data_IF_021376911934
#
_entry.id   IF_021376911934
#
_cell.length_a   1.000
_cell.length_b   1.000
_cell.length_c   1.000
_cell.angle_alpha   90.00
_cell.angle_beta   90.00
_cell.angle_gamma   90.00
#
_symmetry.space_group_name_H-M   'P 1'
#
loop_
_entity.id
_entity.type
_entity.pdbx_description
1 polymer ?
#
# COMPACT_ATOMS: atom_id res chain seq x y z
N UNK A 1 6.66 17.22 -10.29
CA UNK A 1 6.18 15.15 -10.91
C UNK A 1 5.95 14.92 -9.07
N UNK A 2 5.16 14.20 -9.64
CA UNK A 2 4.59 13.13 -8.18
C UNK A 2 5.40 12.58 -7.59
N UNK A 3 5.70 12.73 -6.76
CA UNK A 3 6.76 12.21 -5.65
C UNK A 3 6.30 10.76 -5.39
N UNK A 4 6.65 9.70 -5.38
CA UNK A 4 6.69 8.05 -4.95
C UNK A 4 6.72 8.32 -3.56
N UNK A 5 6.14 6.96 -2.78
CA UNK A 5 6.31 7.31 -1.04
C UNK A 5 7.75 7.40 -0.61
N UNK A 6 7.76 8.18 0.33
CA UNK A 6 9.06 8.56 1.22
C UNK A 6 8.91 9.15 2.43
N UNK A 7 9.48 9.58 3.36
CA UNK A 7 9.73 10.09 4.73
C UNK A 7 8.60 11.01 5.15
N UNK A 8 8.61 12.21 3.55
CA UNK A 8 7.75 13.30 3.76
C UNK A 8 6.24 12.95 3.79
N UNK A 9 6.02 11.88 3.28
CA UNK A 9 4.45 11.43 3.21
C UNK A 9 4.60 10.85 4.55
N UNK A 10 4.99 9.97 4.76
CA UNK A 10 5.10 9.44 6.53
C UNK A 10 4.69 10.60 7.89
N UNK A 11 5.89 11.73 7.46
CA UNK A 11 5.38 12.87 8.29
C UNK A 11 4.51 14.04 8.10
N UNK A 12 3.51 14.05 7.10
CA UNK A 12 2.59 14.64 6.53
C UNK A 12 1.11 13.81 7.06
N UNK A 13 1.11 12.02 6.84
CA UNK A 13 0.47 10.94 7.30
C UNK A 13 0.20 11.68 9.12
N UNK A 14 1.26 11.82 9.86
CA UNK A 14 1.32 12.28 11.50
C UNK A 14 0.70 13.59 11.61
N UNK A 15 1.44 14.59 10.69
CA UNK A 15 0.98 15.86 10.93
C UNK A 15 -0.70 15.92 11.05
N UNK A 16 -0.90 15.75 9.60
CA UNK A 16 -2.54 15.73 9.79
C UNK A 16 -3.65 14.82 10.34
N UNK A 17 -2.91 13.21 10.84
CA UNK A 17 -3.72 12.81 11.77
C UNK A 17 -3.51 13.01 13.32
N UNK A 18 -2.57 14.37 13.71
CA UNK A 18 -2.48 14.42 14.86
C UNK A 18 -3.30 15.86 15.49
N UNK A 19 -4.58 16.41 13.92
CA UNK A 19 -5.13 17.51 14.40
C UNK A 19 -6.44 16.45 14.37
N UNK A 20 -6.62 15.34 14.60
CA UNK A 20 -7.89 14.80 14.96
C UNK A 20 -7.95 13.05 16.03
N UNK A 21 -6.37 12.74 15.98
CA UNK A 21 -6.18 11.53 16.75
C UNK A 21 -5.10 12.27 17.99
N UNK A 22 -5.32 11.32 19.25
CA UNK A 22 -4.65 12.06 20.25
C UNK A 22 -3.12 10.81 20.15
N UNK A 23 -1.87 11.20 20.71
CA UNK A 23 -0.79 10.70 20.38
C UNK A 23 -0.54 9.22 20.34
N UNK A 24 -1.77 9.18 21.72
CA UNK A 24 -1.67 7.14 21.55
C UNK A 24 -2.42 6.58 21.21
N UNK A 25 -2.73 7.07 20.13
CA UNK A 25 -3.87 6.63 19.06
C UNK A 25 -2.66 6.53 18.16
N UNK A 26 -1.47 7.46 17.55
CA UNK A 26 -0.78 7.11 16.84
C UNK A 26 0.61 6.27 17.07
N UNK A 27 1.31 6.70 18.56
CA UNK A 27 2.83 6.01 18.90
C UNK A 27 2.00 5.77 20.27
N UNK A 28 3.04 4.32 20.12
CA UNK A 28 3.60 3.34 21.31
C UNK A 28 4.18 4.55 22.45
N UNK A 29 3.23 4.24 23.77
CA UNK A 29 3.87 5.28 25.01
C UNK A 29 4.95 4.12 25.50
N UNK A 30 6.06 3.85 25.74
CA UNK A 30 6.95 3.06 26.35
C UNK A 30 6.82 3.37 27.81
N UNK A 31 7.29 2.51 28.80
CA UNK A 31 7.96 2.86 30.18
C UNK A 31 8.78 4.29 30.98
N UNK A 32 9.42 4.48 29.53
CA UNK A 32 10.07 5.82 29.96
C UNK A 32 9.47 6.99 29.20
N UNK A 33 7.95 7.14 28.97
CA UNK A 33 7.19 8.25 28.49
C UNK A 33 7.57 8.45 26.97
N UNK A 34 7.73 7.72 26.02
CA UNK A 34 8.48 8.11 24.90
C UNK A 34 7.26 7.74 23.88
N UNK A 35 7.39 8.29 22.50
CA UNK A 35 6.31 7.96 21.93
C UNK A 35 6.68 7.21 20.79
N UNK A 36 6.35 6.33 20.21
CA UNK A 36 7.10 5.31 19.00
C UNK A 36 6.63 4.85 17.85
N UNK A 37 6.44 5.59 16.85
CA UNK A 37 5.39 4.97 15.74
C UNK A 37 5.81 3.00 15.73
N UNK A 38 7.15 2.58 15.67
CA UNK A 38 6.99 0.96 16.51
C UNK A 38 8.24 1.10 17.52
N UNK A 39 7.93 -0.24 18.50
CA UNK A 39 8.58 -0.42 19.45
C UNK A 39 10.11 -0.77 18.56
N UNK A 40 11.06 -0.30 19.24
CA UNK A 40 12.45 -0.07 19.13
C UNK A 40 12.85 -1.49 19.03
N UNK A 41 13.97 -1.96 18.09
CA UNK A 41 14.23 -3.37 18.08
C UNK A 41 15.17 -3.92 19.19
N UNK A 42 15.42 -2.60 20.16
CA UNK A 42 16.27 -3.21 21.55
C UNK A 42 15.38 -3.01 22.43
N UNK A 43 14.20 -2.90 22.61
CA UNK A 43 13.31 -2.36 23.65
C UNK A 43 12.69 -3.75 24.26
N UNK A 44 12.77 -3.74 25.17
CA UNK A 44 12.60 -4.99 26.51
C UNK A 44 11.61 -4.59 27.37
N UNK A 45 11.40 -3.35 27.21
CA UNK A 45 9.67 -2.85 28.45
C UNK A 45 8.70 -3.83 27.77
N UNK A 46 7.69 -3.22 28.91
CA UNK A 46 6.50 -3.69 28.51
C UNK A 46 5.59 -3.37 27.30
N UNK A 47 4.82 -3.83 26.20
CA UNK A 47 4.48 -3.67 25.12
C UNK A 47 3.41 -3.84 25.12
N UNK A 48 2.45 -2.49 24.39
CA UNK A 48 0.59 -2.82 24.43
C UNK A 48 0.62 -2.66 23.03
N UNK A 49 -0.20 -3.08 22.40
CA UNK A 49 -0.76 -3.24 20.94
C UNK A 49 -1.63 -2.13 20.35
N UNK A 50 -1.16 -1.73 19.53
CA UNK A 50 -1.61 -0.47 18.94
C UNK A 50 -2.99 -0.75 17.37
N UNK A 51 -4.28 -0.56 17.53
CA UNK A 51 -4.54 -0.67 16.53
C UNK A 51 -5.24 0.52 15.28
N UNK A 52 -5.14 1.33 16.30
CA UNK A 52 -5.65 2.80 15.33
C UNK A 52 -5.29 3.08 14.27
N UNK A 53 -3.57 3.20 14.75
CA UNK A 53 -2.80 3.98 13.71
C UNK A 53 -3.30 2.95 12.39
N UNK A 54 -3.01 1.97 12.34
CA UNK A 54 -3.58 0.80 11.15
C UNK A 54 -4.37 1.03 10.53
N UNK A 55 -5.63 2.00 11.05
CA UNK A 55 -6.76 1.91 10.22
C UNK A 55 -6.65 3.69 9.16
N UNK A 56 -5.89 4.39 10.61
CA UNK A 56 -5.99 5.59 10.01
C UNK A 56 -4.37 5.69 8.63
N UNK A 57 -3.48 4.61 8.82
CA UNK A 57 -2.18 4.85 7.67
C UNK A 57 -3.26 4.40 6.49
N UNK A 58 -4.34 3.16 6.89
CA UNK A 58 -4.83 2.56 5.33
C UNK A 58 -5.86 3.45 5.02
N UNK A 59 -6.51 4.47 5.17
CA UNK A 59 -6.89 5.06 4.62
C UNK A 59 -6.70 6.24 4.33
N UNK A 60 -5.43 7.17 4.95
CA UNK A 60 -3.90 7.58 4.44
C UNK A 60 -3.85 7.29 3.34
N UNK A 61 -3.38 5.73 3.11
CA UNK A 61 -2.69 5.31 1.95
C UNK A 61 -3.29 4.98 0.87
N UNK A 62 -4.77 4.66 0.44
CA UNK A 62 -5.69 4.55 -0.02
C UNK A 62 -5.76 5.86 -0.73
N UNK A 63 -6.63 7.02 -0.15
CA UNK A 63 -6.31 8.44 -0.41
C UNK A 63 -5.17 8.77 -1.49
N UNK A 64 -3.96 8.60 -0.65
CA UNK A 64 -2.74 8.81 -1.28
C UNK A 64 -2.50 8.06 -2.90
N UNK A 65 -3.02 6.81 -2.60
CA UNK A 65 -2.77 6.07 -3.81
C UNK A 65 -3.73 5.97 -5.29
N UNK A 66 -4.82 6.38 -4.90
CA UNK A 66 -5.76 7.16 -5.42
C UNK A 66 -5.38 8.74 -6.27
N UNK A 67 -4.59 9.09 -5.51
CA UNK A 67 -4.11 10.99 -5.92
C UNK A 67 -3.32 10.23 -6.71
N UNK A 68 -2.24 9.15 -6.53
CA UNK A 68 -1.30 9.12 -7.55
C UNK A 68 -1.46 8.03 -9.14
N UNK A 69 -2.39 7.51 -8.91
CA UNK A 69 -3.05 7.44 -10.23
C UNK A 69 -3.91 7.93 -10.54
N UNK A 70 -4.41 9.18 -10.39
CA UNK A 70 -5.37 10.02 -11.21
C UNK A 70 -5.19 10.82 -12.64
N UNK A 71 -3.61 11.17 -12.23
CA UNK A 71 -2.91 12.09 -13.73
C UNK A 71 -2.92 10.50 -14.45
N UNK A 72 -2.49 9.11 -14.38
CA UNK A 72 -2.38 8.15 -15.71
C UNK A 72 -4.03 7.77 -16.15
N UNK A 73 -4.98 7.99 -14.75
CA UNK A 73 -6.34 7.51 -15.21
C UNK A 73 -7.37 8.26 -16.27
N UNK A 74 -6.36 9.99 -15.90
CA UNK A 74 -7.49 10.91 -16.74
C UNK A 74 -6.73 11.12 -18.23
N UNK A 75 -5.30 10.52 -18.24
CA UNK A 75 -4.47 10.69 -19.67
C UNK A 75 -5.05 9.33 -20.34
N UNK A 76 -5.81 8.25 -19.53
CA UNK A 76 -6.21 7.37 -20.37
C UNK A 76 -8.03 7.50 -20.72
N UNK A 77 -8.54 9.17 -20.19
CA UNK A 77 -10.23 9.07 -20.40
C UNK A 77 -10.79 8.32 -19.41
N UNK A 78 -10.21 8.16 -18.43
CA UNK A 78 -10.52 7.18 -17.01
C UNK A 78 -10.74 7.97 -15.80
N UNK A 79 -11.37 7.08 -15.04
CA UNK A 79 -11.55 8.10 -13.96
C UNK A 79 -11.29 7.12 -12.29
N UNK A 80 -10.26 7.71 -11.05
CA UNK A 80 -10.21 7.10 -10.09
C UNK A 80 -11.09 6.72 -8.99
N UNK A 81 -11.88 6.14 -9.15
CA UNK A 81 -12.98 5.63 -7.76
C UNK A 81 -11.95 4.89 -6.54
N UNK A 82 -12.14 6.20 -5.38
CA UNK A 82 -12.05 5.29 -4.20
C UNK A 82 -13.29 4.25 -3.31
N UNK A 83 -12.76 3.57 -2.73
CA UNK A 83 -13.74 2.14 -2.40
C UNK A 83 -14.79 1.78 -3.23
N UNK A 84 -14.64 1.41 -4.53
CA UNK A 84 -15.67 1.24 -5.30
C UNK A 84 -16.15 -0.63 -5.37
N UNK A 85 -17.41 -0.29 -5.62
CA UNK A 85 -18.12 -1.41 -5.25
C UNK A 85 -18.80 -2.26 -6.53
N UNK A 86 -18.56 -3.30 -6.54
CA UNK A 86 -19.58 -4.44 -7.58
C UNK A 86 -19.08 -5.99 -7.13
N UNK A 87 -21.00 -5.93 -6.65
CA UNK A 87 -20.94 -7.25 -6.33
C UNK A 87 -21.14 -8.01 -7.49
N UNK A 88 -21.10 -8.14 -8.89
CA UNK A 88 -20.88 -8.74 -9.72
C UNK A 88 -19.68 -9.52 -9.63
N UNK A 89 -18.52 -9.03 -9.48
CA UNK A 89 -16.99 -9.44 -9.07
C UNK A 89 -16.39 -9.62 -8.19
N UNK A 90 -17.62 -9.82 -6.79
CA UNK A 90 -17.19 -10.14 -5.37
C UNK A 90 -16.75 -8.89 -4.74
N UNK A 91 -16.76 -7.45 -4.66
CA UNK A 91 -16.42 -6.73 -4.55
C UNK A 91 -17.98 -5.69 -3.47
N UNK A 92 -18.36 -6.83 -2.43
CA UNK A 92 -19.64 -6.09 -1.78
C UNK A 92 -19.21 -4.57 -1.37
N UNK A 93 -19.82 -4.10 -0.80
CA UNK A 93 -19.53 -2.79 0.43
C UNK A 93 -18.64 -3.25 1.08
N UNK A 94 -18.82 -4.27 2.13
CA UNK A 94 -17.97 -4.59 3.24
C UNK A 94 -16.96 -5.34 2.87
N UNK A 95 -16.29 -5.19 1.29
CA UNK A 95 -15.21 -5.56 1.24
C UNK A 95 -14.74 -5.00 -0.25
N UNK A 96 -15.17 -3.98 -1.24
CA UNK A 96 -15.05 -3.05 -1.62
C UNK A 96 -13.89 -2.96 -2.22
N UNK A 97 -13.33 -2.26 -3.42
CA UNK A 97 -11.76 -2.25 -3.50
C UNK A 97 -11.70 -0.65 -2.98
N UNK A 98 -10.16 -1.26 -2.79
CA UNK A 98 -9.13 0.15 -2.29
C UNK A 98 -9.60 1.69 -3.07
N UNK A 99 -8.75 1.25 -3.85
CA UNK A 99 -9.19 1.89 -5.21
C UNK A 99 -9.32 0.88 -6.73
N UNK A 100 -9.96 1.78 -7.74
CA UNK A 100 -10.44 1.18 -9.10
C UNK A 100 -10.16 2.31 -10.11
N UNK A 101 -10.01 2.12 -11.15
CA UNK A 101 -9.46 2.80 -12.37
C UNK A 101 -10.86 2.33 -13.06
N UNK A 102 -12.13 3.39 -13.18
CA UNK A 102 -13.10 2.88 -13.61
C UNK A 102 -13.57 3.97 -15.61
N UNK A 103 -14.45 3.62 -16.04
CA UNK A 103 -15.15 4.51 -16.93
C UNK A 103 -16.24 5.37 -16.47
N UNK A 104 -16.42 5.17 -15.40
CA UNK A 104 -17.40 6.04 -14.78
C UNK A 104 -17.17 6.51 -13.40
N UNK A 105 -17.50 7.67 -12.70
CA UNK A 105 -17.04 8.02 -11.24
C UNK A 105 -17.62 7.77 -10.25
N UNK A 106 -19.15 6.67 -10.34
CA UNK A 106 -19.73 6.31 -9.66
C UNK A 106 -18.93 5.15 -8.61
N UNK A 107 -19.47 5.10 -7.09
CA UNK A 107 -19.19 4.15 -6.25
C UNK A 107 -19.76 2.92 -6.40
N UNK A 108 -20.45 2.73 -6.86
CA UNK A 108 -21.69 1.51 -7.57
C UNK A 108 -20.83 1.44 -8.60
N UNK A 109 -19.90 0.34 -9.11
CA UNK A 109 -19.49 -0.12 -10.65
C UNK A 109 -19.98 -1.42 -11.37
N UNK A 110 -20.26 -1.25 -12.23
CA UNK A 110 -20.48 -2.56 -13.06
C UNK A 110 -19.25 -3.48 -13.41
N UNK A 111 -18.86 -4.40 -13.90
CA UNK A 111 -17.93 -5.14 -14.03
C UNK A 111 -17.14 -4.83 -15.12
N UNK A 112 -17.96 -3.93 -16.29
CA UNK A 112 -17.66 -3.89 -17.67
C UNK A 112 -17.22 -2.44 -17.56
N UNK A 113 -17.15 -1.90 -16.37
CA UNK A 113 -16.96 0.18 -16.59
C UNK A 113 -15.31 -0.40 -15.63
N UNK A 114 -15.32 -0.76 -14.71
CA UNK A 114 -13.64 -1.84 -14.17
C UNK A 114 -12.77 -1.99 -14.77
N UNK A 115 -11.75 -1.07 -15.47
CA UNK A 115 -10.16 -1.03 -15.76
C UNK A 115 -9.69 -1.71 -15.42
N UNK A 116 -9.08 -1.40 -14.21
CA UNK A 116 -8.18 -1.76 -12.97
C UNK A 116 -8.73 -1.86 -11.39
N UNK A 117 -8.30 -2.78 -10.79
CA UNK A 117 -8.56 -3.33 -9.56
C UNK A 117 -7.12 -2.50 -8.77
N UNK A 118 -7.07 -1.97 -7.79
CA UNK A 118 -5.61 -1.56 -6.97
C UNK A 118 -5.74 -2.06 -5.54
N UNK A 119 -5.84 -2.95 -4.95
CA UNK A 119 -5.89 -2.92 -3.40
C UNK A 119 -4.39 -2.30 -2.97
N UNK A 120 -4.44 -1.86 -1.64
CA UNK A 120 -3.44 -0.80 -1.19
C UNK A 120 -3.52 -1.49 0.29
N UNK A 121 -1.58 -1.93 0.29
CA UNK A 121 -1.13 -2.67 1.04
C UNK A 121 0.19 -2.10 1.76
N UNK A 122 0.06 -1.02 1.92
CA UNK A 122 0.71 -0.09 2.20
C UNK A 122 0.75 0.47 4.10
N UNK A 123 1.85 0.83 4.41
CA UNK A 123 1.40 1.32 5.81
C UNK A 123 3.27 2.41 6.57
N UNK A 124 3.26 2.60 7.74
CA UNK A 124 4.34 3.33 8.12
C UNK A 124 5.28 2.47 7.81
N UNK A 125 6.50 2.67 7.36
CA UNK A 125 7.98 1.96 6.96
C UNK A 125 8.97 2.16 7.95
N UNK A 126 8.90 3.55 8.15
CA UNK A 126 10.13 4.17 8.99
C UNK A 126 9.89 4.13 10.63
N UNK A 127 10.51 3.85 11.94
CA UNK A 127 10.15 4.32 13.02
C UNK A 127 10.49 5.59 13.71
N UNK A 128 9.42 6.24 13.74
CA UNK A 128 9.13 8.02 14.59
C UNK A 128 9.24 7.91 15.46
N UNK A 129 9.91 8.76 16.26
CA UNK A 129 9.46 9.17 17.70
C UNK A 129 8.78 10.65 18.07
N UNK A 130 7.92 10.94 18.51
CA UNK A 130 7.41 12.40 18.87
C UNK A 130 8.31 12.61 20.01
N UNK A 131 8.88 13.90 20.02
CA UNK A 131 9.44 14.50 20.92
C UNK A 131 8.77 16.24 21.36
N UNK A 132 9.00 16.40 22.53
CA UNK A 132 8.91 18.05 22.70
C UNK A 132 10.02 18.97 21.97
N UNK A 133 9.88 19.77 21.09
CA UNK A 133 10.38 20.60 21.14
C UNK A 133 10.28 22.34 21.24
N UNK A 134 10.78 23.05 22.04
CA UNK A 134 9.91 24.12 22.21
C UNK A 134 8.26 23.87 22.71
N UNK A 135 7.90 25.28 22.50
CA UNK A 135 6.36 25.00 22.82
C UNK A 135 5.90 24.37 21.65
N UNK A 136 6.32 23.29 20.86
CA UNK A 136 5.78 21.95 20.17
C UNK A 136 6.28 20.90 19.97
N UNK A 137 5.93 20.07 19.14
CA UNK A 137 6.59 18.46 19.37
C UNK A 137 7.18 18.55 17.69
N UNK A 138 7.68 17.68 17.56
CA UNK A 138 9.05 17.36 16.45
C UNK A 138 8.62 15.58 16.14
N UNK A 139 8.38 14.89 14.77
CA UNK A 139 8.87 13.70 14.42
C UNK A 139 10.41 13.57 14.28
N UNK A 140 10.85 12.54 14.94
CA UNK A 140 12.41 12.36 14.30
C UNK A 140 11.94 11.05 13.69
N UNK A 141 13.00 10.29 12.89
CA UNK A 141 13.37 9.10 12.13
C UNK A 141 14.10 8.54 12.97
N UNK A 142 14.18 8.07 13.64
CA UNK A 142 14.67 6.70 14.47
C UNK A 142 15.34 5.64 13.66
N UNK A 143 14.60 5.55 11.94
CA UNK A 143 15.85 4.79 11.24
C UNK A 143 14.22 3.71 10.80
N UNK A 144 15.16 3.12 9.63
CA UNK A 144 14.03 2.22 8.55
C UNK A 144 13.70 0.85 9.38
N UNK A 145 12.42 0.61 8.49
CA UNK A 145 11.89 -0.91 8.96
C UNK A 145 12.90 -2.00 9.88
N UNK A 146 13.92 -2.30 9.28
CA UNK A 146 15.17 -3.21 9.62
C UNK A 146 14.91 -2.22 11.09
N UNK A 147 14.69 -1.53 11.97
CA UNK A 147 15.36 -0.69 13.41
C UNK A 147 14.48 -0.60 14.20
N UNK A 148 13.08 -1.16 13.81
CA UNK A 148 11.97 -1.34 14.72
C UNK A 148 11.57 -2.99 14.69
N UNK A 149 10.86 -3.36 15.35
CA UNK A 149 9.60 -4.72 15.70
C UNK A 149 8.55 -5.07 14.85
N UNK A 150 7.96 -3.95 14.36
CA UNK A 150 6.99 -3.96 13.33
C UNK A 150 7.53 -4.53 11.83
N UNK A 151 6.90 -5.08 11.58
CA UNK A 151 6.75 -5.61 10.31
C UNK A 151 5.73 -5.11 9.20
N UNK A 152 6.21 -3.50 8.33
CA UNK A 152 5.40 -3.13 7.52
C UNK A 152 4.77 -3.65 5.93
N UNK A 153 3.98 -3.32 5.66
CA UNK A 153 2.96 -3.55 4.20
C UNK A 153 3.25 -5.04 4.46
N UNK A 154 3.85 -4.99 3.15
CA UNK A 154 3.84 -6.78 2.37
C UNK A 154 4.81 -7.66 2.89
N UNK A 155 5.74 -6.89 4.23
CA UNK A 155 6.80 -7.99 5.02
C UNK A 155 5.46 -8.84 6.02
N UNK A 156 4.64 -8.47 5.89
CA UNK A 156 3.63 -9.43 6.70
C UNK A 156 2.92 -10.36 5.97
N UNK A 157 2.95 -11.59 6.17
CA UNK A 157 2.45 -12.79 6.14
C UNK A 157 0.64 -12.75 5.64
N UNK A 158 0.20 -12.08 6.53
CA UNK A 158 -1.50 -12.60 6.80
C UNK A 158 -1.93 -10.92 5.44
N UNK A 159 -1.34 -9.83 5.54
CA UNK A 159 -1.11 -9.01 4.80
C UNK A 159 -0.97 -9.54 3.36
N UNK A 160 -0.11 -9.73 2.56
CA UNK A 160 -0.08 -11.07 1.58
C UNK A 160 -1.47 -11.88 1.34
N UNK A 161 -1.50 -12.79 2.11
CA UNK A 161 -2.32 -14.20 2.24
C UNK A 161 -3.95 -13.41 2.36
N UNK A 162 -4.47 -12.00 2.85
CA UNK A 162 -5.67 -11.03 2.42
C UNK A 162 -5.39 -10.79 1.12
N UNK A 163 -4.10 -9.94 0.59
CA UNK A 163 -4.23 -9.45 -0.83
C UNK A 163 -4.82 -10.27 -1.86
N UNK A 164 -3.74 -11.72 -1.68
CA UNK A 164 -4.07 -12.83 -2.51
C UNK A 164 -5.88 -13.46 -2.37
N UNK A 165 -6.32 -13.87 -1.53
CA UNK A 165 -7.26 -14.21 -1.37
C UNK A 165 -8.59 -13.24 -1.92
N UNK A 166 -8.60 -11.96 -1.31
CA UNK A 166 -9.14 -11.09 -1.87
C UNK A 166 -9.25 -11.25 -3.38
N UNK A 167 -8.05 -10.76 -4.07
CA UNK A 167 -7.76 -11.11 -5.93
C UNK A 167 -8.66 -12.33 -6.35
N UNK A 168 -8.40 -13.43 -5.45
CA UNK A 168 -8.88 -14.93 -6.33
C UNK A 168 -10.79 -14.85 -5.74
N UNK A 169 -10.95 -14.22 -4.68
CA UNK A 169 -12.31 -14.12 -4.66
C UNK A 169 -13.02 -13.39 -5.99
N UNK A 170 -11.98 -12.51 -6.50
CA UNK A 170 -12.60 -11.80 -7.79
C UNK A 170 -12.11 -12.21 -8.77
N UNK A 171 -11.55 -12.59 -8.71
CA UNK A 171 -11.21 -13.74 -9.91
C UNK A 171 -12.26 -14.86 -10.47
N UNK A 172 -12.95 -15.77 -9.46
CA UNK A 172 -13.39 -16.78 -9.47
C UNK A 172 -15.06 -16.08 -9.70
N UNK A 173 -15.35 -14.99 -9.54
CA UNK A 173 -16.26 -14.71 -8.97
C UNK A 173 -17.57 -14.46 -10.53
N UNK A 174 -16.52 -13.87 -11.50
CA UNK A 174 -17.26 -14.00 -12.79
C UNK A 174 -16.11 -14.31 -14.19
N UNK A 175 -16.84 -14.50 -15.23
CA UNK A 175 -16.07 -13.98 -16.82
C UNK A 175 -15.69 -12.80 -17.05
N UNK A 176 -16.44 -11.93 -16.47
CA UNK A 176 -15.78 -10.53 -16.93
C UNK A 176 -14.65 -10.36 -15.67
N UNK A 177 -14.58 -10.18 -14.44
CA UNK A 177 -13.27 -10.34 -13.74
C UNK A 177 -12.22 -10.64 -13.81
N UNK A 178 -12.42 -11.96 -14.22
CA UNK A 178 -11.19 -13.33 -14.62
C UNK A 178 -9.89 -11.75 -15.63
N UNK A 179 -11.12 -10.55 -16.80
CA UNK A 179 -9.84 -10.23 -17.55
C UNK A 179 -9.53 -8.70 -16.83
N UNK A 180 -10.26 -8.80 -15.52
CA UNK A 180 -9.62 -7.01 -15.10
C UNK A 180 -8.67 -7.02 -14.55
N UNK A 181 -7.72 -6.30 -14.63
CA UNK A 181 -6.44 -6.47 -14.05
C UNK A 181 -6.51 -5.88 -12.76
N UNK A 182 -5.36 -6.72 -11.54
CA UNK A 182 -5.71 -6.72 -10.04
C UNK A 182 -4.25 -6.39 -9.91
N UNK A 183 -3.66 -5.06 -8.84
CA UNK A 183 -2.40 -4.78 -8.54
C UNK A 183 -2.73 -4.41 -7.28
N UNK A 184 -1.21 -5.20 -6.33
CA UNK A 184 -1.03 -4.71 -4.53
C UNK A 184 0.13 -3.80 -5.18
N UNK A 185 -1.13 -2.54 -4.46
CA UNK A 185 0.15 -1.58 -4.22
C UNK A 185 0.73 -1.29 -2.84
N UNK A 186 2.02 -1.74 -2.39
CA UNK A 186 2.66 -1.39 -1.30
C UNK A 186 3.66 -0.47 -1.45
N UNK A 187 4.77 -0.49 0.01
CA UNK A 187 5.75 0.42 -0.30
C UNK A 187 6.81 -0.10 0.41
N UNK A 188 6.67 -1.37 0.74
CA UNK A 188 8.14 -1.79 1.32
C UNK A 188 8.44 -3.05 0.13
N UNK A 189 9.35 -3.83 0.33
CA UNK A 189 9.71 -5.02 -0.39
C UNK A 189 9.15 -6.31 -0.19
N UNK A 190 9.04 -7.82 -0.52
CA UNK A 190 8.34 -8.82 0.13
C UNK A 190 9.73 -9.49 0.14
N UNK A 191 9.09 -10.40 1.44
CA UNK A 191 10.14 -11.69 1.65
C UNK A 191 10.21 -12.56 0.73
N UNK A 192 11.92 -13.06 0.91
CA UNK A 192 11.84 -14.41 -0.19
C UNK A 192 11.18 -15.29 -0.09
N UNK A 193 10.34 -16.01 0.78
CA UNK A 193 9.51 -16.86 0.72
C UNK A 193 8.20 -16.58 0.34
N UNK A 194 8.15 -15.13 -1.00
CA UNK A 194 7.17 -14.84 -1.57
C UNK A 194 7.23 -15.10 -2.78
N UNK A 195 9.00 -14.85 -3.10
CA UNK A 195 9.19 -14.57 -4.88
C UNK A 195 8.62 -15.49 -5.85
N UNK A 196 8.98 -16.55 -5.53
CA UNK A 196 8.13 -17.63 -6.39
C UNK A 196 6.91 -17.59 -6.57
N UNK A 197 6.11 -17.37 -5.62
CA UNK A 197 4.72 -17.27 -5.20
C UNK A 197 3.72 -16.28 -5.96
N UNK A 198 4.59 -15.07 -5.85
CA UNK A 198 4.05 -13.95 -6.79
C UNK A 198 4.22 -14.18 -8.20
N UNK A 199 5.40 -14.57 -8.40
CA UNK A 199 5.87 -14.76 -10.08
C UNK A 199 4.62 -15.77 -10.61
N UNK A 200 4.11 -16.89 -9.71
CA UNK A 200 3.27 -17.80 -10.05
C UNK A 200 1.84 -17.08 -10.23
N UNK A 201 1.68 -16.27 -9.12
CA UNK A 201 -0.02 -15.60 -9.14
C UNK A 201 -0.10 -14.95 -10.52
N UNK A 202 1.35 -13.81 -11.25
CA UNK A 202 1.28 -13.01 -11.96
C UNK A 202 1.23 -13.77 -13.49
N UNK A 203 2.14 -15.13 -13.04
CA UNK A 203 1.76 -15.86 -14.32
C UNK A 203 0.31 -17.09 -14.63
N UNK A 204 -0.52 -16.88 -13.70
CA UNK A 204 -1.59 -17.94 -13.75
C UNK A 204 -2.72 -16.84 -13.72
N UNK A 205 -2.10 -15.39 -14.35
CA UNK A 205 -3.35 -13.83 -14.43
C UNK A 205 -3.74 -13.89 -13.13
N UNK A 206 -3.53 -14.25 -12.07
CA UNK A 206 -4.15 -14.03 -10.73
C UNK A 206 -4.37 -12.55 -10.46
N UNK A 207 -3.27 -12.24 -9.75
CA UNK A 207 -2.67 -10.68 -9.66
C UNK A 207 -1.43 -10.34 -10.60
N UNK A 208 -1.93 -9.20 -11.67
CA UNK A 208 -0.38 -8.64 -12.31
C UNK A 208 0.60 -8.12 -12.01
N UNK A 209 0.48 -7.84 -10.69
CA UNK A 209 1.97 -7.52 -9.86
C UNK A 209 1.40 -6.89 -8.42
N UNK A 210 2.76 -7.34 -7.72
CA UNK A 210 3.13 -7.01 -6.32
C UNK A 210 3.71 -5.50 -6.73
N UNK A 211 3.17 -4.24 -6.57
CA UNK A 211 3.93 -3.00 -6.73
C UNK A 211 4.34 -2.01 -5.65
N UNK A 212 5.73 -2.16 -5.96
CA UNK A 212 6.16 -0.91 -4.14
C UNK A 212 6.40 0.02 -4.88
N UNK A 213 6.38 1.26 -4.58
CA UNK A 213 5.92 2.93 -4.94
C UNK A 213 7.21 3.68 -3.60
N UNK A 214 7.57 2.44 -3.00
CA UNK A 214 9.10 3.24 -2.26
C UNK A 214 10.35 3.38 -2.77
N UNK A 215 10.76 3.68 -3.57
CA UNK A 215 12.33 3.87 -3.91
C UNK A 215 13.43 3.37 -2.79
N UNK A 216 13.38 4.20 -1.72
CA UNK A 216 14.08 3.86 -0.86
C UNK A 216 13.85 3.57 0.75
N UNK A 217 12.91 2.47 0.73
CA UNK A 217 12.55 1.54 2.09
C UNK A 217 13.40 1.35 3.35
N UNK A 218 14.93 1.66 2.82
CA UNK A 218 16.37 1.46 3.70
C UNK A 218 16.90 2.64 3.80
N UNK A 219 17.36 2.59 4.94
CA UNK A 219 18.09 4.11 4.82
C UNK A 219 19.76 4.24 4.60
N UNK A 220 20.26 2.61 3.97
CA UNK A 220 21.41 1.86 4.01
C UNK A 220 21.98 1.60 2.61
N UNK A 221 21.01 1.32 1.93
CA UNK A 221 20.78 0.59 0.72
C UNK A 221 20.91 -0.92 1.00
N UNK A 222 20.36 -1.18 1.88
CA UNK A 222 20.41 -2.77 2.11
C UNK A 222 19.46 -3.38 1.09
N UNK A 223 19.88 -5.05 1.15
CA UNK A 223 18.65 -5.53 0.82
C UNK A 223 16.98 -5.31 0.07
N UNK A 224 16.95 -4.86 -0.91
CA UNK A 224 16.34 -3.96 -1.42
C UNK A 224 15.66 -4.54 -2.71
N UNK A 225 15.31 -5.56 -3.11
CA UNK A 225 15.01 -6.25 -4.37
C UNK A 225 14.17 -5.18 -5.41
N UNK A 226 14.92 -5.20 -6.64
CA UNK A 226 13.93 -4.37 -7.75
C UNK A 226 12.80 -4.89 -8.24
N UNK A 227 13.13 -6.23 -8.37
CA UNK A 227 12.16 -7.04 -9.11
C UNK A 227 12.34 -8.55 -8.87
N UNK A 228 10.66 -9.00 -8.79
CA UNK A 228 11.65 -11.06 -8.57
C UNK A 228 12.05 -11.47 -10.44
N UNK A 229 12.13 -12.91 -10.89
CA UNK A 229 12.37 -13.21 -11.46
C UNK A 229 11.29 -13.24 -13.10
N UNK A 230 10.16 -13.43 -12.13
CA UNK A 230 8.67 -13.65 -13.14
C UNK A 230 7.82 -12.93 -12.89
N UNK A 231 9.07 -11.21 -12.90
CA UNK A 231 8.21 -9.86 -12.63
C UNK A 231 6.60 -9.67 -11.72
N UNK A 232 6.46 -10.73 -11.21
CA UNK A 232 5.22 -10.74 -9.98
C UNK A 232 5.65 -9.84 -9.08
N UNK A 233 6.70 -9.45 -8.53
CA UNK A 233 7.06 -8.01 -8.04
C UNK A 233 7.74 -7.12 -8.59
N UNK A 234 7.66 -5.86 -7.91
CA UNK A 234 8.56 -4.82 -9.04
C UNK A 234 8.35 -3.55 -7.70
N UNK A 235 9.23 -2.55 -7.73
CA UNK A 235 9.87 -1.66 -7.27
C UNK A 235 9.70 -0.62 -7.90
N UNK A 236 9.65 0.47 -8.00
CA UNK A 236 9.84 1.92 -8.65
C UNK A 236 10.72 3.05 -8.20
N UNK A 237 11.39 3.33 -8.76
CA UNK A 237 12.52 4.37 -8.19
C UNK A 237 11.81 5.49 -8.66
N UNK A 238 11.02 5.59 -10.32
CA UNK A 238 10.37 7.34 -10.90
C UNK A 238 9.11 6.96 -10.96
N UNK A 239 8.01 8.33 -10.75
CA UNK A 239 6.91 8.19 -10.99
C UNK A 239 6.80 8.23 -12.61
N UNK A 240 7.47 8.19 -14.01
CA UNK A 240 7.32 7.65 -15.01
C UNK A 240 8.23 6.20 -15.29
N UNK A 241 8.50 5.25 -14.56
CA UNK A 241 8.81 4.03 -14.78
C UNK A 241 7.47 3.26 -14.00
N UNK A 242 6.21 4.20 -12.99
CA UNK A 242 5.25 3.68 -12.80
C UNK A 242 4.18 3.80 -14.22
N UNK A 243 4.16 4.80 -14.76
CA UNK A 243 3.55 5.16 -15.59
C UNK A 243 3.55 4.37 -16.80
N UNK A 244 4.82 4.28 -17.11
CA UNK A 244 5.32 3.20 -17.95
C UNK A 244 5.29 1.75 -17.76
N UNK A 245 4.90 1.10 -16.54
CA UNK A 245 4.08 -0.18 -16.51
C UNK A 245 2.86 -0.04 -16.65
N UNK A 246 2.50 0.76 -15.99
CA UNK A 246 0.69 1.18 -16.54
C UNK A 246 0.62 1.26 -17.74
N UNK A 247 1.32 1.35 -18.45
CA UNK A 247 1.22 1.46 -20.11
C UNK A 247 1.18 0.49 -20.65
N UNK A 248 2.08 -0.73 -20.36
CA UNK A 248 2.02 -1.50 -20.46
C UNK A 248 0.83 -2.73 -20.31
N UNK A 249 0.29 -1.96 -18.63
CA UNK A 249 -0.43 -3.27 -18.28
C UNK A 249 -1.93 -2.94 -19.09
N UNK A 250 -2.06 -1.54 -19.70
CA UNK A 250 -3.42 -1.06 -20.19
C UNK A 250 -3.20 -1.67 -21.64
N UNK A 251 -1.88 -1.67 -22.03
CA UNK A 251 -1.84 -2.07 -23.54
C UNK A 251 -1.91 -4.31 -23.84
N UNK A 252 -1.97 -4.67 -22.45
CA UNK A 252 -1.80 -6.01 -22.79
C UNK A 252 -3.32 -6.22 -22.93
N UNK A 253 -3.11 -7.10 -24.28
CA UNK A 253 -4.99 -8.22 -24.49
C UNK A 253 -5.05 -9.14 -23.39
N UNK A 254 -6.20 -9.62 -23.08
CA UNK A 254 -6.57 -10.31 -22.21
C UNK A 254 -7.57 -11.28 -22.61
N UNK A 255 -7.35 -12.59 -22.77
CA UNK A 255 -8.85 -12.85 -23.18
C UNK A 255 -9.84 -13.65 -21.92
#
# INVERSE_FOLDING_TARGET
MKNLWNKDQEINFFNEARNFAAPEQLFYLSDDNRFFAYWPKQYKGSKSTLQSRNTLIGDYTEKWGADLLSEFAISKGYHVVHGAICEEIGLPKNSSADVAICKTMNINQKAEDIVLIVEVKMSVVWNWELKPKGNGEELICLGDYKTHQGNPGLLRSDTMLKAIGKSLNVRVSSLKASRIPIIILGNTPISSNYYEKVDHLRKAGVIQGFWSVNPKPLDNNGDNIKKTEGLGFYRFDTYEELLGKLDKLFGEERE
#
